data_IF_647364576907
#
_entry.id   IF_647364576907
#
_cell.length_a   1.000
_cell.length_b   1.000
_cell.length_c   1.000
_cell.angle_alpha   90.00
_cell.angle_beta   90.00
_cell.angle_gamma   90.00
#
_symmetry.space_group_name_H-M   'P 1'
#
loop_
_entity.id
_entity.type
_entity.pdbx_description
1 polymer ?
#
# COMPACT_ATOMS: atom_id res chain seq x y z
N UNK A 1 11.11 14.18 -36.23
CA UNK A 1 9.97 14.30 -34.82
C UNK A 1 9.96 13.48 -33.75
N UNK A 2 9.33 13.53 -32.81
CA UNK A 2 9.16 12.10 -32.10
C UNK A 2 8.50 11.85 -31.70
N UNK A 3 8.20 10.47 -31.60
CA UNK A 3 6.74 9.63 -31.59
C UNK A 3 6.80 10.25 -29.79
N UNK A 4 4.98 9.88 -29.82
CA UNK A 4 4.55 10.02 -28.92
C UNK A 4 3.85 8.82 -28.07
N UNK A 5 4.20 8.56 -26.45
CA UNK A 5 3.38 7.02 -26.00
C UNK A 5 2.28 7.78 -24.82
N UNK A 6 1.36 7.69 -24.78
CA UNK A 6 0.17 7.59 -23.97
C UNK A 6 -0.44 6.81 -23.67
N UNK A 7 -0.81 6.78 -21.80
CA UNK A 7 -0.54 5.89 -20.78
C UNK A 7 -1.76 6.72 -19.84
N UNK A 8 -2.79 5.87 -20.23
CA UNK A 8 -4.12 6.46 -19.12
C UNK A 8 -3.93 5.87 -17.76
N UNK A 9 -3.95 4.89 -18.14
CA UNK A 9 -3.70 4.06 -16.42
C UNK A 9 -2.89 2.92 -16.29
N UNK A 10 -2.63 2.11 -15.50
CA UNK A 10 -1.60 0.91 -15.45
C UNK A 10 -3.13 0.13 -14.53
N UNK A 11 -2.86 -1.28 -15.13
CA UNK A 11 -3.63 -1.75 -14.69
C UNK A 11 -3.05 -3.11 -13.50
N UNK A 12 -3.66 -3.58 -12.50
CA UNK A 12 -2.87 -5.07 -11.75
C UNK A 12 -3.59 -6.09 -12.62
N UNK A 13 -2.93 -7.49 -12.89
CA UNK A 13 -3.53 -8.74 -13.08
C UNK A 13 -3.01 -9.43 -12.11
N UNK A 14 -3.50 -10.17 -11.77
CA UNK A 14 -2.59 -11.19 -10.45
C UNK A 14 -4.04 -12.42 -9.81
N UNK A 15 -3.33 -13.91 -9.50
CA UNK A 15 -4.30 -14.71 -8.97
C UNK A 15 -4.57 -14.60 -7.67
N UNK A 16 -6.11 -14.44 -7.15
CA UNK A 16 -6.63 -14.06 -6.00
C UNK A 16 -5.82 -14.67 -5.11
N UNK A 17 -6.13 -16.09 -5.35
CA UNK A 17 -6.09 -17.18 -4.31
C UNK A 17 -4.25 -17.20 -3.88
N UNK A 18 -2.95 -16.91 -4.91
CA UNK A 18 -1.79 -16.79 -4.31
C UNK A 18 -1.69 -15.47 -3.56
N UNK A 19 -1.83 -14.18 -4.27
CA UNK A 19 -1.55 -12.83 -4.27
C UNK A 19 -2.46 -11.85 -3.36
N UNK A 20 -4.08 -12.09 -3.28
CA UNK A 20 -4.84 -11.77 -2.89
C UNK A 20 -5.65 -10.46 -3.74
N UNK A 21 -6.40 -10.25 -4.20
CA UNK A 21 -7.06 -8.75 -4.91
C UNK A 21 -5.77 -7.93 -5.16
N UNK A 22 -6.41 -7.71 -6.58
CA UNK A 22 -5.34 -6.75 -7.23
C UNK A 22 -5.90 -5.32 -7.63
N UNK A 23 -6.31 -4.60 -6.17
CA UNK A 23 -5.98 -3.67 -5.45
C UNK A 23 -4.87 -2.80 -5.77
N UNK A 24 -4.53 -1.59 -6.65
CA UNK A 24 -3.55 -0.70 -6.73
C UNK A 24 -3.89 0.68 -6.30
N UNK A 25 -2.72 1.07 -6.42
CA UNK A 25 -2.45 3.13 -6.32
C UNK A 25 -0.96 3.00 -7.58
N UNK A 26 -1.08 2.72 -8.38
CA UNK A 26 0.03 3.09 -9.17
C UNK A 26 -0.41 4.42 -10.30
N UNK A 27 0.29 5.22 -9.41
CA UNK A 27 0.14 6.77 -9.81
C UNK A 27 1.40 7.16 -11.17
N UNK A 28 2.30 6.94 -11.26
CA UNK A 28 3.29 6.97 -12.11
C UNK A 28 3.39 5.24 -12.79
N UNK A 29 4.01 6.20 -14.52
CA UNK A 29 4.76 4.84 -15.42
C UNK A 29 6.55 5.32 -15.37
N UNK A 30 7.31 4.23 -14.57
CA UNK A 30 8.73 4.49 -14.94
C UNK A 30 9.01 3.91 -16.43
N UNK A 31 9.69 4.41 -17.28
CA UNK A 31 9.50 4.37 -18.80
C UNK A 31 11.28 3.76 -18.78
N UNK A 32 10.83 3.00 -19.68
CA UNK A 32 12.55 3.02 -20.43
C UNK A 32 12.58 2.66 -21.74
N UNK A 33 13.24 2.57 -22.43
CA UNK A 33 13.49 2.73 -24.10
C UNK A 33 14.81 1.58 -24.28
N UNK A 34 14.84 0.42 -24.68
CA UNK A 34 16.30 -0.18 -25.30
C UNK A 34 16.97 -0.20 -24.03
N UNK A 35 16.33 -1.07 -22.67
CA UNK A 35 17.15 -0.34 -21.35
C UNK A 35 17.25 0.84 -20.73
N UNK A 36 17.15 1.89 -21.55
CA UNK A 36 17.64 3.37 -21.02
C UNK A 36 16.38 3.92 -20.50
N UNK A 37 16.39 4.62 -19.30
CA UNK A 37 15.35 5.17 -18.66
C UNK A 37 14.85 6.39 -19.12
N UNK A 38 14.21 6.75 -19.76
CA UNK A 38 13.48 8.49 -20.83
C UNK A 38 12.85 9.01 -19.21
N UNK A 39 12.24 8.35 -18.74
CA UNK A 39 11.55 9.35 -17.38
C UNK A 39 10.78 8.23 -16.47
N UNK A 40 9.94 9.41 -15.49
CA UNK A 40 8.99 8.91 -14.30
C UNK A 40 8.01 9.93 -15.06
N UNK A 41 6.73 9.47 -15.08
CA UNK A 41 5.52 10.05 -15.95
C UNK A 41 4.16 9.91 -14.76
N UNK A 42 3.74 10.48 -14.24
CA UNK A 42 2.27 10.75 -13.94
C UNK A 42 1.22 10.68 -14.46
N UNK A 43 0.13 9.84 -14.19
CA UNK A 43 -0.43 9.54 -14.96
C UNK A 43 -2.02 10.07 -14.57
N UNK A 44 -2.75 10.18 -15.92
CA UNK A 44 -2.50 9.95 -17.47
C UNK A 44 -1.39 10.96 -17.79
N UNK A 45 -0.97 9.90 -18.91
CA UNK A 45 -0.13 11.47 -19.47
C UNK A 45 0.49 10.98 -20.78
N UNK A 46 0.88 11.57 -21.93
CA UNK A 46 1.33 11.43 -22.83
C UNK A 46 2.98 12.34 -23.02
N UNK A 47 4.31 11.74 -23.43
CA UNK A 47 4.78 11.70 -23.03
C UNK A 47 6.07 11.52 -24.65
N UNK A 48 6.87 12.70 -25.33
CA UNK A 48 8.10 12.49 -26.42
C UNK A 48 8.77 11.34 -25.98
N UNK A 49 9.39 10.35 -27.28
CA UNK A 49 10.26 9.42 -27.32
C UNK A 49 11.09 9.90 -28.56
N UNK A 50 11.98 10.31 -28.40
CA UNK A 50 12.80 10.39 -29.18
C UNK A 50 13.51 9.37 -30.36
N UNK A 51 12.91 8.30 -30.39
CA UNK A 51 13.47 7.15 -31.39
C UNK A 51 11.72 6.76 -32.37
N UNK A 52 12.77 6.20 -33.72
CA UNK A 52 11.63 5.81 -34.69
C UNK A 52 12.02 4.18 -35.20
N UNK A 53 11.18 3.91 -35.67
CA UNK A 53 11.12 2.49 -35.76
C UNK A 53 10.80 1.36 -34.38
N UNK A 54 11.11 0.20 -34.57
CA UNK A 54 10.93 -1.01 -32.81
C UNK A 54 11.46 -1.32 -32.04
N UNK A 55 11.12 -0.71 -31.17
CA UNK A 55 12.32 -0.59 -30.10
C UNK A 55 11.36 -1.23 -28.87
N UNK A 56 12.09 -2.08 -28.19
CA UNK A 56 11.80 -2.23 -26.62
C UNK A 56 11.38 -1.58 -25.79
N UNK A 57 10.30 -1.66 -25.07
CA UNK A 57 9.76 -0.57 -24.14
C UNK A 57 9.42 -0.87 -23.07
N UNK A 58 9.84 -1.04 -22.04
CA UNK A 58 9.52 -1.39 -20.44
C UNK A 58 9.01 -0.43 -20.02
N UNK A 59 7.46 -0.71 -19.09
CA UNK A 59 6.95 0.28 -18.25
C UNK A 59 7.12 -0.30 -16.42
N UNK A 60 7.35 0.31 -15.48
CA UNK A 60 7.46 -0.19 -14.46
C UNK A 60 6.38 0.58 -13.60
N UNK A 61 5.37 -0.09 -12.44
CA UNK A 61 4.45 1.03 -11.87
C UNK A 61 5.21 1.76 -11.13
N UNK A 62 5.02 3.16 -10.77
CA UNK A 62 4.98 3.89 -9.71
C UNK A 62 4.32 4.08 -8.84
N UNK A 63 5.02 4.38 -7.25
CA UNK A 63 4.14 4.64 -6.26
C UNK A 63 4.74 5.62 -5.04
N UNK A 64 3.75 6.33 -4.51
CA UNK A 64 4.09 7.01 -3.51
C UNK A 64 4.45 6.91 -2.35
N UNK A 65 5.74 6.09 -1.66
CA UNK A 65 6.06 5.55 -0.48
C UNK A 65 5.35 5.85 0.49
N UNK A 66 4.98 5.37 1.33
CA UNK A 66 4.25 5.68 3.15
C UNK A 66 2.74 6.82 2.34
N UNK A 67 2.48 6.78 1.20
CA UNK A 67 1.48 8.18 0.82
C UNK A 67 2.08 9.23 0.63
N UNK A 68 3.25 9.70 0.40
CA UNK A 68 4.09 10.81 0.40
C UNK A 68 4.29 11.31 -0.66
N UNK A 69 3.61 12.23 -1.36
CA UNK A 69 3.61 12.62 -3.20
C UNK A 69 4.79 12.74 -3.38
N UNK A 70 5.79 13.28 -3.09
CA UNK A 70 7.48 13.55 -3.22
C UNK A 70 8.12 12.87 -2.96
N UNK A 71 8.06 11.22 -2.57
CA UNK A 71 8.13 9.99 -2.42
C UNK A 71 8.32 9.16 -3.40
N UNK A 72 8.25 9.45 -4.34
CA UNK A 72 7.83 8.39 -5.40
C UNK A 72 9.00 7.33 -5.73
N UNK A 73 9.12 6.02 -5.95
CA UNK A 73 9.74 5.37 -6.72
C UNK A 73 8.40 4.33 -7.75
N UNK A 74 9.34 3.50 -7.95
CA UNK A 74 9.19 1.89 -8.61
C UNK A 74 8.86 1.01 -7.82
N UNK A 75 7.64 0.18 -8.26
CA UNK A 75 7.24 -0.63 -7.32
C UNK A 75 8.02 -1.64 -7.65
N UNK A 76 8.89 -2.34 -6.63
CA UNK A 76 9.69 -3.25 -6.79
C UNK A 76 9.16 -4.32 -6.93
N UNK A 77 8.08 -5.43 -6.37
CA UNK A 77 7.58 -6.20 -6.62
C UNK A 77 6.86 -6.68 -7.61
N UNK A 78 6.83 -5.65 -8.67
CA UNK A 78 6.33 -6.51 -9.85
C UNK A 78 7.27 -5.79 -10.86
N UNK A 79 6.96 -7.12 -11.93
CA UNK A 79 7.27 -7.12 -13.36
C UNK A 79 7.07 -6.10 -14.35
N UNK A 80 7.96 -5.28 -15.25
CA UNK A 80 8.10 -4.44 -16.07
C UNK A 80 6.43 -5.41 -16.85
N UNK A 81 5.90 -4.15 -17.63
CA UNK A 81 4.95 -4.32 -18.81
C UNK A 81 6.37 -4.38 -19.92
N UNK A 82 6.82 -5.14 -20.48
CA UNK A 82 7.49 -5.20 -21.58
C UNK A 82 6.82 -5.30 -23.42
N UNK A 83 6.89 -4.26 -23.96
CA UNK A 83 6.32 -4.07 -25.47
C UNK A 83 8.24 -4.68 -26.72
N UNK A 84 8.21 -5.85 -26.72
CA UNK A 84 9.42 -6.22 -27.00
C UNK A 84 9.86 -5.51 -28.49
N UNK A 85 8.78 -5.04 -29.81
CA UNK A 85 8.81 -4.83 -30.66
C UNK A 85 7.84 -3.30 -31.35
N UNK A 86 7.55 -2.39 -30.38
CA UNK A 86 6.95 -1.54 -30.52
C UNK A 86 7.30 -0.59 -31.17
N UNK A 87 6.41 -0.17 -32.73
CA UNK A 87 6.74 0.33 -33.82
C UNK A 87 6.63 1.93 -33.39
N UNK A 88 7.56 3.12 -33.06
CA UNK A 88 7.70 4.26 -32.97
C UNK A 88 8.00 4.65 -34.12
N UNK A 89 6.59 5.87 -34.81
CA UNK A 89 6.03 6.82 -35.57
C UNK A 89 6.42 7.98 -35.42
N UNK A 90 7.36 8.96 -36.34
CA UNK A 90 7.59 9.82 -36.07
C UNK A 90 6.03 10.86 -36.17
N UNK A 91 5.88 11.72 -35.33
CA UNK A 91 4.62 12.47 -35.02
C UNK A 91 2.92 11.64 -35.50
N UNK A 92 3.52 10.64 -34.98
CA UNK A 92 2.15 9.81 -33.94
C UNK A 92 1.89 9.81 -32.57
N UNK A 93 1.03 9.73 -32.16
CA UNK A 93 0.75 9.22 -30.35
C UNK A 93 0.45 7.52 -30.46
N UNK A 94 0.86 6.61 -29.90
CA UNK A 94 0.84 5.10 -29.45
C UNK A 94 0.35 5.19 -27.93
N UNK A 95 -1.08 4.93 -28.07
CA UNK A 95 -1.44 4.44 -26.65
C UNK A 95 -1.25 3.19 -26.61
N UNK A 96 -1.05 3.20 -24.75
CA UNK A 96 -0.71 1.86 -24.17
C UNK A 96 -1.50 1.55 -22.97
N UNK A 97 -1.71 -0.08 -22.99
CA UNK A 97 -2.62 -0.09 -21.31
C UNK A 97 -1.93 -1.64 -20.95
N UNK A 98 -0.29 -0.78 -19.91
CA UNK A 98 -0.14 -1.96 -19.87
C UNK A 98 -0.84 -2.60 -18.15
N UNK A 99 -0.49 -3.48 -18.60
CA UNK A 99 -1.08 -5.33 -17.43
C UNK A 99 0.24 -5.49 -16.97
N UNK A 100 0.24 -4.80 -15.46
CA UNK A 100 1.04 -5.35 -14.17
C UNK A 100 0.80 -6.37 -13.53
N UNK A 101 1.81 -7.42 -13.47
CA UNK A 101 2.07 -8.71 -12.84
C UNK A 101 2.98 -8.19 -11.57
N UNK A 102 2.58 -9.34 -10.64
CA UNK A 102 3.54 -9.47 -9.68
C UNK A 102 4.67 -10.50 -10.04
N UNK A 103 6.10 -10.33 -9.48
CA UNK A 103 6.84 -11.22 -9.74
C UNK A 103 6.76 -12.79 -9.06
N UNK A 104 6.56 -13.96 -9.46
CA UNK A 104 6.43 -15.18 -9.14
C UNK A 104 7.04 -15.28 -7.11
N UNK A 105 5.99 -15.72 -6.50
CA UNK A 105 6.32 -15.81 -5.32
C UNK A 105 7.58 -16.66 -5.19
N UNK A 106 8.58 -16.76 -3.92
CA UNK A 106 9.68 -17.50 -4.50
C UNK A 106 10.92 -17.14 -5.20
N UNK A 107 10.56 -16.17 -6.48
CA UNK A 107 11.17 -15.87 -7.67
C UNK A 107 11.34 -14.40 -7.57
N UNK A 108 10.95 -13.39 -6.87
CA UNK A 108 11.24 -12.59 -6.96
C UNK A 108 10.59 -11.47 -5.16
N UNK A 109 9.85 -12.28 -4.97
CA UNK A 109 9.72 -11.49 -3.36
C UNK A 109 8.62 -12.99 -2.31
N UNK A 110 8.64 -12.53 -1.41
CA UNK A 110 7.81 -13.47 -0.76
C UNK A 110 6.84 -13.23 -0.05
N UNK A 111 5.99 -13.39 -0.04
CA UNK A 111 4.72 -12.89 0.77
C UNK A 111 5.05 -13.41 2.40
N UNK A 112 4.85 -12.42 3.68
CA UNK A 112 4.98 -12.81 4.58
C UNK A 112 3.79 -13.26 5.41
N UNK A 113 3.25 -12.40 5.52
CA UNK A 113 1.27 -12.42 5.75
C UNK A 113 0.70 -11.66 4.79
N UNK A 114 -0.58 -12.48 4.79
CA UNK A 114 -1.99 -11.67 4.21
C UNK A 114 -3.04 -11.97 4.86
N UNK A 115 -3.99 -11.22 4.80
CA UNK A 115 -5.28 -10.66 5.44
C UNK A 115 -6.48 -9.59 4.52
N UNK A 116 -7.11 -10.55 4.14
CA UNK A 116 -8.68 -10.49 3.44
C UNK A 116 -9.54 -10.56 3.96
N UNK A 117 -9.73 -10.98 5.51
CA UNK A 117 -11.13 -11.06 6.16
C UNK A 117 -11.97 -11.76 5.90
N UNK A 118 -11.67 -12.87 4.89
CA UNK A 118 -12.77 -13.68 3.89
C UNK A 118 -12.57 -15.25 4.96
N UNK A 119 -11.84 -15.13 5.53
CA UNK A 119 -11.82 -16.04 6.67
C UNK A 119 -11.72 -16.28 8.35
N UNK A 120 -10.60 -16.27 9.14
CA UNK A 120 -10.39 -16.05 9.83
C UNK A 120 -9.33 -14.69 10.57
N UNK A 121 -9.84 -13.55 11.04
CA UNK A 121 -8.95 -12.23 11.25
C UNK A 121 -7.63 -12.48 11.76
N UNK A 122 -6.85 -11.97 11.38
CA UNK A 122 -5.39 -12.59 11.80
C UNK A 122 -5.02 -11.16 12.54
N UNK A 123 -5.62 -10.60 12.71
CA UNK A 123 -5.52 -9.16 13.74
C UNK A 123 -6.07 -9.64 14.79
N UNK A 124 -5.08 -9.08 16.10
CA UNK A 124 -5.42 -9.26 17.65
C UNK A 124 -5.57 -7.94 18.66
N UNK A 125 -6.60 -7.80 19.40
CA UNK A 125 -5.92 -6.55 20.07
C UNK A 125 -4.88 -6.27 20.95
N UNK A 126 -4.50 -5.18 21.36
CA UNK A 126 -3.52 -5.36 22.73
C UNK A 126 -4.05 -5.57 23.92
N UNK A 127 -3.37 -5.96 24.82
CA UNK A 127 -3.97 -5.79 26.11
C UNK A 127 -4.64 -4.32 26.69
N UNK A 128 -4.25 -3.27 26.03
CA UNK A 128 -3.89 -1.18 26.12
C UNK A 128 -5.38 -0.93 25.13
N UNK A 129 -5.86 -2.00 24.77
CA UNK A 129 -6.70 -1.61 23.45
C UNK A 129 -8.09 -1.56 23.60
N UNK A 130 -9.14 -0.88 23.91
CA UNK A 130 -10.39 -0.62 24.48
C UNK A 130 -11.63 -1.31 23.60
N UNK A 131 -10.90 -1.89 22.22
CA UNK A 131 -12.14 -2.10 21.43
C UNK A 131 -11.18 -3.32 20.42
N UNK A 132 -11.49 -3.74 19.56
CA UNK A 132 -11.24 -5.15 19.11
C UNK A 132 -11.73 -4.98 17.43
N UNK A 133 -10.99 -5.29 16.74
CA UNK A 133 -11.38 -5.34 14.92
C UNK A 133 -12.22 -6.65 14.64
N UNK A 134 -13.33 -6.00 14.18
CA UNK A 134 -14.29 -7.25 13.60
C UNK A 134 -14.40 -7.54 12.16
N UNK A 135 -14.81 -8.54 11.89
CA UNK A 135 -14.92 -9.18 10.59
C UNK A 135 -16.74 -8.52 9.84
N UNK A 136 -16.90 -7.95 8.95
CA UNK A 136 -18.07 -7.05 8.33
C UNK A 136 -18.45 -6.94 7.31
N UNK A 137 -19.27 -7.24 6.71
CA UNK A 137 -20.12 -7.53 5.26
C UNK A 137 -21.28 -6.53 5.42
N UNK A 138 -20.96 -5.07 5.49
CA UNK A 138 -21.89 -3.89 5.52
C UNK A 138 -21.63 -2.74 4.36
N UNK A 139 -22.26 -2.15 4.11
CA UNK A 139 -22.34 -0.90 2.80
C UNK A 139 -20.74 -0.39 2.84
N UNK A 140 -19.88 -0.38 3.59
CA UNK A 140 -18.66 0.28 3.95
C UNK A 140 -17.49 -0.47 3.37
N UNK A 141 -17.66 -2.02 3.83
CA UNK A 141 -16.99 -3.33 3.86
C UNK A 141 -16.50 -3.23 1.86
N UNK A 142 -15.63 -3.48 1.88
CA UNK A 142 -14.98 -3.73 0.61
C UNK A 142 -15.30 -4.41 -0.30
N UNK A 143 -16.20 -4.94 -1.31
CA UNK A 143 -16.61 -5.67 -2.04
C UNK A 143 -16.11 -6.06 -3.61
N UNK A 144 -15.52 -7.34 -3.82
CA UNK A 144 -14.90 -7.51 -5.42
C UNK A 144 -15.81 -8.90 -5.62
N UNK A 145 -15.56 -9.41 -6.41
CA UNK A 145 -15.69 -10.48 -7.20
C UNK A 145 -15.55 -11.91 -6.31
N UNK A 146 -14.31 -11.57 -5.54
CA UNK A 146 -13.58 -12.65 -4.72
C UNK A 146 -13.87 -12.15 -2.96
N UNK A 147 -14.00 -11.30 -3.09
CA UNK A 147 -13.81 -10.40 -1.07
C UNK A 147 -15.27 -9.90 -0.95
N UNK A 148 -15.82 -10.31 -0.17
CA UNK A 148 -17.11 -9.42 0.74
C UNK A 148 -16.84 -9.40 2.24
N UNK A 149 -15.87 -8.83 2.86
CA UNK A 149 -15.31 -8.97 4.24
C UNK A 149 -14.17 -8.02 4.36
N UNK A 150 -14.83 -7.61 5.48
CA UNK A 150 -13.24 -6.30 5.63
C UNK A 150 -13.46 -6.29 7.02
N UNK A 151 -12.16 -6.05 7.88
CA UNK A 151 -12.03 -5.61 9.37
C UNK A 151 -12.59 -4.61 9.50
N UNK A 152 -13.18 -3.78 10.85
CA UNK A 152 -13.87 -3.11 10.80
C UNK A 152 -13.38 -2.45 12.27
N UNK A 153 -13.24 -1.10 12.80
CA UNK A 153 -12.72 -1.24 14.17
C UNK A 153 -13.38 -0.07 14.33
N UNK A 154 -13.89 0.39 15.45
CA UNK A 154 -15.31 1.34 16.05
C UNK A 154 -14.87 1.39 17.76
N UNK A 155 -14.76 3.04 17.61
CA UNK A 155 -14.57 3.78 18.32
C UNK A 155 -15.16 4.84 18.75
N UNK A 156 -16.06 3.99 20.17
CA UNK A 156 -17.12 4.93 20.12
C UNK A 156 -16.94 6.38 20.96
N UNK A 157 -17.84 7.51 21.06
CA UNK A 157 -17.42 8.77 21.62
C UNK A 157 -16.57 8.45 23.00
N UNK A 158 -16.64 7.72 24.00
CA UNK A 158 -16.15 7.14 25.58
C UNK A 158 -15.01 6.50 25.52
N UNK A 159 -14.45 6.21 23.95
CA UNK A 159 -13.40 5.26 24.19
C UNK A 159 -12.09 5.74 23.61
N UNK A 160 -10.69 5.79 24.17
CA UNK A 160 -9.71 6.77 24.16
C UNK A 160 -9.14 5.63 22.71
N UNK A 161 -8.74 4.63 23.18
CA UNK A 161 -7.61 4.28 21.90
C UNK A 161 -7.88 2.90 21.55
N UNK A 162 -7.71 2.25 20.52
CA UNK A 162 -7.20 1.06 20.17
C UNK A 162 -6.01 0.77 19.92
N UNK A 163 -5.19 -0.31 19.66
CA UNK A 163 -4.51 -0.98 19.08
C UNK A 163 -4.39 -2.45 18.50
N UNK A 164 -4.29 -2.92 17.37
CA UNK A 164 -4.78 -4.24 17.25
C UNK A 164 -3.22 -4.45 16.27
N UNK A 165 -2.56 -5.54 16.65
CA UNK A 165 -1.55 -6.02 15.55
C UNK A 165 -2.28 -6.98 15.06
N UNK A 166 -1.11 -7.56 13.86
CA UNK A 166 -1.07 -9.13 13.65
C UNK A 166 -0.87 -10.35 14.56
N UNK A 167 -1.71 -11.24 14.46
CA UNK A 167 -1.74 -11.92 15.60
C UNK A 167 0.06 -12.85 15.45
N UNK A 168 0.30 -13.08 14.07
CA UNK A 168 1.32 -13.88 13.50
C UNK A 168 3.04 -13.53 14.12
N UNK A 169 3.88 -13.51 14.28
CA UNK A 169 5.20 -13.18 14.20
C UNK A 169 5.80 -13.21 13.20
N UNK A 170 5.91 -12.19 12.17
CA UNK A 170 6.81 -11.73 11.44
C UNK A 170 8.35 -12.19 11.40
N UNK A 171 8.79 -13.54 11.21
CA UNK A 171 10.51 -13.43 11.67
C UNK A 171 11.26 -13.86 10.45
N UNK A 172 10.99 -13.51 8.98
CA UNK A 172 11.92 -13.05 7.80
C UNK A 172 12.71 -11.97 8.53
N UNK A 173 13.84 -11.93 7.88
CA UNK A 173 15.04 -11.22 7.44
C UNK A 173 15.34 -10.20 6.25
N UNK A 174 15.40 -9.18 5.99
CA UNK A 174 15.77 -8.24 4.98
C UNK A 174 17.30 -8.00 4.86
N UNK A 175 17.95 -8.78 4.05
CA UNK A 175 19.10 -8.40 3.90
C UNK A 175 19.76 -7.29 3.01
N UNK A 176 18.35 -7.00 2.28
CA UNK A 176 18.42 -5.50 1.18
C UNK A 176 18.90 -4.38 1.95
N UNK A 177 19.84 -3.79 1.46
CA UNK A 177 19.74 -2.28 1.44
C UNK A 177 19.35 -1.48 0.52
N UNK A 178 18.14 -1.01 1.02
CA UNK A 178 17.55 0.05 0.26
C UNK A 178 15.52 0.00 0.60
N UNK A 179 15.16 1.25 0.26
CA UNK A 179 14.18 1.23 0.29
C UNK A 179 13.38 -0.20 -0.84
N UNK A 180 12.24 -0.66 -0.10
CA UNK A 180 11.49 -1.14 -0.79
C UNK A 180 11.63 -2.75 -0.76
N UNK A 181 12.70 -3.19 0.84
CA UNK A 181 13.28 -4.74 0.97
C UNK A 181 12.01 -5.40 1.13
N UNK A 182 11.03 -4.90 2.23
CA UNK A 182 9.67 -5.10 3.02
C UNK A 182 8.69 -3.73 2.65
N UNK A 183 7.44 -4.23 2.31
CA UNK A 183 6.46 -3.04 2.31
C UNK A 183 5.38 -4.06 2.66
N UNK A 184 4.38 -3.02 3.30
CA UNK A 184 2.87 -3.25 3.60
C UNK A 184 1.96 -2.60 2.66
N UNK A 185 1.33 -3.20 1.72
CA UNK A 185 0.04 -2.68 0.93
C UNK A 185 -1.22 -2.84 1.79
N UNK A 186 -1.95 -1.86 1.86
CA UNK A 186 -3.16 -2.02 2.62
C UNK A 186 -3.90 -1.05 2.07
N UNK A 187 -5.84 -1.65 1.84
CA UNK A 187 -6.60 -0.82 1.51
C UNK A 187 -7.46 -0.43 3.06
N UNK A 188 -7.80 0.98 3.08
CA UNK A 188 -8.30 1.62 3.95
C UNK A 188 -9.41 2.56 4.01
N UNK A 189 -10.11 2.66 4.85
CA UNK A 189 -11.76 3.83 4.42
C UNK A 189 -11.75 4.08 6.12
N UNK A 190 -11.51 4.98 5.97
CA UNK A 190 -11.76 5.78 7.86
C UNK A 190 -12.03 7.18 7.79
N UNK A 191 -13.01 7.32 8.69
CA UNK A 191 -13.19 8.87 9.20
C UNK A 191 -12.35 9.74 10.13
N UNK A 192 -10.98 8.48 10.63
CA UNK A 192 -10.11 9.62 11.70
C UNK A 192 -8.93 9.42 10.86
N UNK A 193 -7.65 9.56 11.92
CA UNK A 193 -6.45 9.46 11.41
C UNK A 193 -6.33 8.10 12.59
N UNK A 194 -5.37 7.27 12.15
CA UNK A 194 -4.53 6.55 12.98
C UNK A 194 -3.15 6.64 12.54
N UNK A 195 -2.65 6.01 13.72
CA UNK A 195 -0.63 5.22 12.94
C UNK A 195 -0.71 3.86 12.61
N UNK A 196 -0.06 4.15 11.40
CA UNK A 196 0.65 2.20 11.14
C UNK A 196 1.88 2.21 11.43
N UNK A 197 2.37 1.20 12.26
CA UNK A 197 3.52 1.06 12.15
C UNK A 197 4.13 -0.56 12.65
N UNK A 198 5.38 -0.61 13.46
CA UNK A 198 6.16 -1.72 13.50
C UNK A 198 5.71 -1.94 14.99
N UNK A 199 5.65 -3.22 15.49
CA UNK A 199 6.13 -3.69 17.01
C UNK A 199 7.05 -4.40 17.31
N UNK A 200 8.14 -4.69 17.50
CA UNK A 200 9.29 -5.47 17.52
C UNK A 200 9.78 -6.29 18.83
N UNK A 201 10.21 -7.48 19.07
CA UNK A 201 10.47 -7.64 20.36
C UNK A 201 12.01 -8.18 20.63
N UNK A 202 13.15 -6.95 21.15
CA UNK A 202 14.19 -7.17 21.32
C UNK A 202 14.42 -6.97 23.07
N UNK A 203 15.36 -8.05 23.07
CA UNK A 203 15.99 -7.51 24.30
C UNK A 203 14.93 -8.25 26.05
N UNK A 204 14.29 -8.54 25.47
CA UNK A 204 13.07 -9.46 26.42
C UNK A 204 11.81 -8.20 26.43
N UNK A 205 11.60 -7.50 25.69
CA UNK A 205 10.56 -6.02 25.59
C UNK A 205 10.34 -5.96 24.41
N UNK A 206 9.07 -5.57 24.15
CA UNK A 206 8.27 -5.57 23.18
C UNK A 206 8.26 -3.63 22.72
N UNK A 207 8.97 -3.29 21.84
CA UNK A 207 8.93 -1.71 21.37
C UNK A 207 8.07 -1.54 20.30
N UNK A 208 7.39 -0.66 20.20
CA UNK A 208 6.57 0.26 19.16
C UNK A 208 6.71 1.07 18.25
N UNK A 209 7.23 1.11 17.13
CA UNK A 209 7.33 1.74 16.31
C UNK A 209 6.41 2.96 15.22
N UNK A 210 5.92 3.89 15.64
CA UNK A 210 4.70 4.21 14.08
C UNK A 210 5.92 4.74 12.85
N UNK A 211 5.34 3.99 11.93
CA UNK A 211 6.17 4.46 10.67
C UNK A 211 5.20 5.69 9.92
N UNK A 212 3.99 5.56 10.07
CA UNK A 212 3.26 6.30 8.98
C UNK A 212 1.86 6.81 9.80
N UNK A 213 1.65 8.20 9.96
CA UNK A 213 0.27 8.57 10.12
C UNK A 213 -0.48 8.53 8.83
N UNK A 214 -1.95 8.00 8.51
CA UNK A 214 -3.21 7.61 8.04
C UNK A 214 -4.15 8.46 8.17
N UNK A 215 -4.49 9.37 7.36
CA UNK A 215 -5.36 10.39 7.26
C UNK A 215 -6.39 10.33 6.82
N UNK A 216 -7.85 10.54 6.88
CA UNK A 216 -9.20 10.48 6.92
C UNK A 216 -9.42 10.25 5.52
N UNK A 217 -9.84 9.12 4.97
CA UNK A 217 -10.24 8.79 3.59
C UNK A 217 -11.01 10.13 3.02
N UNK A 218 -12.21 10.32 3.97
CA UNK A 218 -12.97 11.50 3.11
C UNK A 218 -12.90 12.73 4.97
N UNK A 219 -13.32 13.78 4.14
CA UNK A 219 -13.27 14.95 5.10
C UNK A 219 -14.83 15.37 5.55
N UNK A 220 -15.61 14.57 4.84
CA UNK A 220 -17.14 14.53 5.35
C UNK A 220 -17.55 14.01 6.74
N UNK A 221 -17.83 14.41 7.80
CA UNK A 221 -17.93 13.60 9.33
C UNK A 221 -19.22 12.49 9.29
N UNK A 222 -19.15 11.53 9.79
CA UNK A 222 -19.77 9.81 9.48
C UNK A 222 -18.85 8.95 9.05
N UNK A 223 -19.94 7.58 8.81
CA UNK A 223 -19.16 6.86 8.09
C UNK A 223 -18.26 7.23 7.03
N UNK A 224 -17.49 6.79 6.93
CA UNK A 224 -16.38 6.78 6.09
C UNK A 224 -17.27 5.93 4.84
N UNK A 225 -17.13 6.52 3.18
CA UNK A 225 -17.50 6.09 2.34
C UNK A 225 -16.04 5.72 1.15
N UNK A 226 -15.11 6.44 1.42
CA UNK A 226 -13.79 5.80 0.31
C UNK A 226 -12.98 5.15 0.30
N UNK A 227 -12.43 4.23 -0.23
CA UNK A 227 -11.14 3.19 0.18
C UNK A 227 -10.46 3.84 -0.92
N UNK A 228 -8.81 3.81 -0.04
CA UNK A 228 -7.85 4.45 -0.68
C UNK A 228 -6.72 2.79 -0.47
N UNK A 229 -6.12 2.92 -1.23
CA UNK A 229 -4.71 1.92 -1.02
C UNK A 229 -3.25 2.81 -1.02
N UNK A 230 -2.71 2.26 0.09
CA UNK A 230 -1.32 3.13 0.71
C UNK A 230 -0.39 1.46 0.71
N UNK A 231 0.75 2.11 0.19
CA UNK A 231 2.43 1.22 0.02
C UNK A 231 3.21 2.06 1.63
N UNK A 232 3.28 1.52 2.54
CA UNK A 232 4.06 1.44 3.82
C UNK A 232 5.19 0.75 3.75
N UNK A 233 7.00 1.67 3.62
CA UNK A 233 7.66 0.82 3.66
C UNK A 233 8.76 0.29 5.17
N UNK A 234 8.29 -1.22 5.37
CA UNK A 234 9.02 -1.28 6.28
C UNK A 234 10.33 -2.15 6.35
N UNK A 235 11.20 -1.99 5.24
CA UNK A 235 12.19 -2.51 5.12
C UNK A 235 13.14 -1.65 6.13
N UNK A 236 13.17 -0.27 6.25
CA UNK A 236 14.41 0.51 6.63
C UNK A 236 14.44 0.09 8.01
N UNK A 237 13.10 0.15 9.22
CA UNK A 237 12.80 -0.35 10.51
C UNK A 237 13.64 -1.76 10.74
N UNK A 238 12.91 -2.69 10.06
CA UNK A 238 13.24 -4.20 10.11
C UNK A 238 15.19 -4.47 9.54
N UNK A 239 16.03 -3.40 8.75
CA UNK A 239 17.08 -3.63 8.63
C UNK A 239 17.41 -2.67 10.07
N UNK A 240 16.99 -1.78 10.82
CA UNK A 240 17.88 -1.08 11.76
C UNK A 240 17.72 -2.22 12.89
N UNK A 241 16.62 -2.82 13.13
CA UNK A 241 16.31 -3.66 14.11
C UNK A 241 16.49 -5.13 13.88
N UNK A 242 17.43 -5.48 13.14
CA UNK A 242 17.74 -6.67 12.35
C UNK A 242 17.94 -8.08 13.45
N UNK A 243 18.02 -7.42 14.73
CA UNK A 243 18.11 -8.29 16.07
C UNK A 243 17.06 -8.54 17.12
N UNK A 244 15.95 -7.88 16.40
CA UNK A 244 14.77 -8.38 16.79
C UNK A 244 13.94 -9.78 16.53
N UNK A 245 13.77 -10.62 17.54
CA UNK A 245 13.39 -11.91 17.69
C UNK A 245 11.97 -12.09 16.42
N UNK A 246 11.08 -11.06 16.43
CA UNK A 246 10.06 -10.76 15.20
C UNK A 246 9.65 -9.59 15.22
N UNK A 247 8.83 -9.28 14.64
CA UNK A 247 8.22 -8.04 13.98
C UNK A 247 6.15 -8.77 13.92
N UNK A 248 5.57 -7.22 14.27
CA UNK A 248 4.22 -7.19 13.79
C UNK A 248 3.97 -6.11 12.95
N UNK A 249 2.88 -6.03 12.49
CA UNK A 249 2.50 -4.86 12.16
C UNK A 249 1.06 -4.42 13.09
N UNK A 250 1.23 -2.76 13.15
CA UNK A 250 0.36 -2.72 14.25
C UNK A 250 -0.84 -1.26 13.75
N UNK A 251 -1.85 -0.88 13.94
CA UNK A 251 -2.43 0.04 13.59
C UNK A 251 -3.06 0.24 15.03
N UNK A 252 -3.07 1.97 15.23
CA UNK A 252 -3.66 1.87 16.29
C UNK A 252 -4.27 3.63 16.28
N UNK A 253 -5.05 3.90 17.19
CA UNK A 253 -5.73 5.45 16.97
C UNK A 253 -5.00 6.63 17.55
N UNK A 254 -4.95 7.78 16.56
CA UNK A 254 -4.02 9.20 17.08
C UNK A 254 -5.12 9.46 17.95
N UNK A 255 -4.32 9.54 19.46
CA UNK A 255 -4.87 10.42 20.24
C UNK A 255 -4.53 11.99 21.08
N UNK A 256 -3.27 12.26 20.17
CA UNK A 256 -2.99 13.58 19.95
C UNK A 256 -3.32 14.67 19.41
N UNK A 257 -4.65 14.41 18.77
CA UNK A 257 -5.18 15.36 17.60
C UNK A 257 -6.30 16.13 17.70
N UNK A 258 -6.06 17.56 18.54
CA UNK A 258 -6.66 18.53 17.95
C UNK A 258 -6.43 19.14 16.79
N UNK A 259 -7.01 18.71 15.40
CA UNK A 259 -6.57 19.09 14.28
C UNK A 259 -6.62 20.84 13.61
N UNK A 260 -5.92 21.57 13.20
CA UNK A 260 -6.69 22.66 12.37
C UNK A 260 -6.75 22.46 11.30
N UNK A 261 -8.33 22.86 10.62
CA UNK A 261 -9.03 22.32 9.24
C UNK A 261 -8.21 23.15 8.21
N UNK A 262 -7.66 24.76 8.82
CA UNK A 262 -6.89 25.49 7.74
C UNK A 262 -5.17 24.87 7.21
N UNK A 263 -4.79 23.85 8.29
CA UNK A 263 -3.26 23.30 8.60
C UNK A 263 -3.49 21.85 7.38
N UNK A 264 -5.12 21.31 7.27
CA UNK A 264 -5.04 20.09 6.27
C UNK A 264 -5.49 19.09 7.22
N UNK A 265 -5.34 19.39 8.76
CA UNK A 265 -6.17 18.31 9.60
C UNK A 265 -7.88 17.78 9.35
N UNK A 266 -8.17 17.08 10.09
CA UNK A 266 -9.54 16.53 10.66
C UNK A 266 -9.73 16.54 12.09
N UNK A 267 -10.50 17.44 12.41
CA UNK A 267 -10.82 17.29 13.93
C UNK A 267 -12.33 16.44 13.80
N UNK A 268 -11.98 15.54 14.29
CA UNK A 268 -12.93 14.91 14.75
C UNK A 268 -13.33 15.42 16.63
N UNK A 269 -14.64 15.63 16.98
CA UNK A 269 -14.67 16.06 18.24
C UNK A 269 -14.96 14.37 18.87
N UNK A 270 -14.19 14.49 20.32
CA UNK A 270 -14.60 13.35 20.94
C UNK A 270 -15.63 12.89 21.09
N UNK A 271 -17.15 13.47 20.57
CA UNK A 271 -18.15 12.97 20.71
C UNK A 271 -18.27 12.52 19.64
N UNK A 272 -17.75 12.07 18.75
CA UNK A 272 -18.22 11.47 17.43
C UNK A 272 -17.87 9.96 17.50
N UNK A 273 -18.18 9.26 16.72
CA UNK A 273 -17.78 7.69 16.65
C UNK A 273 -17.01 7.80 15.28
N UNK A 274 -15.80 7.34 15.56
CA UNK A 274 -14.73 6.69 14.97
C UNK A 274 -14.68 5.26 13.95
N UNK A 275 -14.74 5.83 12.33
CA UNK A 275 -14.63 4.47 12.30
C UNK A 275 -13.28 3.70 11.33
N UNK A 276 -12.64 2.79 11.65
CA UNK A 276 -11.61 2.32 10.72
C UNK A 276 -11.68 0.99 9.92
N UNK A 277 -11.79 0.76 8.95
CA UNK A 277 -12.19 -0.15 8.02
C UNK A 277 -10.87 -0.55 7.43
N UNK A 278 -10.41 -1.91 6.88
CA UNK A 278 -8.86 -2.38 6.90
C UNK A 278 -9.28 -4.15 5.31
N UNK A 279 -8.81 -3.76 4.60
CA UNK A 279 -8.80 -4.85 3.72
C UNK A 279 -7.65 -5.01 3.16
N UNK A 280 -7.40 -6.02 2.65
CA UNK A 280 -6.63 -6.53 1.19
C UNK A 280 -4.89 -5.89 1.88
N UNK A 281 -4.39 -6.39 3.14
CA UNK A 281 -3.37 -6.22 4.02
C UNK A 281 -2.55 -7.30 3.53
N UNK A 282 -1.33 -6.91 3.17
CA UNK A 282 0.32 -7.83 2.64
C UNK A 282 1.72 -7.35 3.06
N UNK A 283 2.38 -8.47 3.89
CA UNK A 283 3.37 -8.37 4.42
C UNK A 283 4.05 -9.07 3.10
N UNK A 284 4.95 -8.18 2.13
CA UNK A 284 5.95 -8.81 1.13
C UNK A 284 6.76 -8.12 1.50
N UNK A 285 8.34 -8.88 0.91
CA UNK A 285 9.43 -8.75 1.67
C UNK A 285 10.54 -9.63 0.00
N UNK A 286 11.64 -9.35 -0.06
CA UNK A 286 12.01 -9.32 -0.99
C UNK A 286 13.28 -10.67 -0.05
N UNK A 287 13.37 -11.72 -0.30
CA UNK A 287 14.19 -12.72 0.29
C UNK A 287 15.78 -12.56 -0.17
N UNK A 288 16.33 -13.09 0.63
CA UNK A 288 17.70 -12.68 0.38
C UNK A 288 18.33 -13.87 -0.26
#
# INVERSE_FOLDING_TARGET
MPAYIHIEALSLDCDYSDYGANTHNFIDAWVAVDEQTIGCFELPSTFPVLKKGKHKVSIRPGIAVNGIGAARSYYPFCKPADYLNLELVEDSIITLNPVINYFPIGAGFNMAWKEDFESAIGLSPTFESDTSIMRVNDAQAWHSENSFYSGRIVLPPDSLDFTVATSEELTFHTELTGDGSAMLEMDYNTNDTMFVGLMYYKNYKTEKLPLVKVLPTDKEHGIPQKWKKIYINLGHIMKEENDASYFKVYFTSDLTTDYDVDAGYVYHPVNEQRYYYLDNLKVIYRPR
#
